data_IF_978505283873
#
_entry.id   IF_978505283873
#
_cell.length_a   1.000
_cell.length_b   1.000
_cell.length_c   1.000
_cell.angle_alpha   90.00
_cell.angle_beta   90.00
_cell.angle_gamma   90.00
#
_symmetry.space_group_name_H-M   'P 1'
#
loop_
_entity.id
_entity.type
_entity.pdbx_description
1 polymer ?
#
# COMPACT_ATOMS: atom_id res chain seq x y z
N UNK A 1 52.04 6.49 49.10
CA UNK A 1 50.81 5.86 48.79
C UNK A 1 50.34 6.19 47.50
N UNK A 2 50.00 4.99 47.45
CA UNK A 2 49.16 4.95 45.66
C UNK A 2 47.60 5.01 45.87
N UNK A 3 46.85 5.91 45.49
CA UNK A 3 45.37 5.45 45.20
C UNK A 3 45.36 6.02 44.01
N UNK A 4 44.74 5.12 43.19
CA UNK A 4 43.90 4.54 41.87
C UNK A 4 42.44 4.88 42.21
N UNK A 5 41.69 6.07 41.84
CA UNK A 5 40.41 5.88 41.12
C UNK A 5 39.66 5.94 39.77
N UNK A 6 38.96 4.77 39.30
CA UNK A 6 38.82 4.66 38.59
C UNK A 6 37.96 5.76 37.40
N UNK A 7 37.93 5.65 35.92
CA UNK A 7 37.18 7.09 35.64
C UNK A 7 35.59 6.68 35.53
N UNK A 8 34.65 7.60 35.94
CA UNK A 8 33.12 7.40 35.79
C UNK A 8 33.03 7.59 34.48
N UNK A 9 32.78 6.36 33.92
CA UNK A 9 32.37 6.04 32.20
C UNK A 9 31.26 5.42 32.49
N UNK A 10 29.94 6.41 31.62
CA UNK A 10 28.99 5.21 31.76
C UNK A 10 27.87 5.30 32.50
N UNK A 11 27.23 6.43 32.90
CA UNK A 11 25.52 6.11 33.53
C UNK A 11 24.65 7.10 33.06
N UNK A 12 24.76 7.74 31.89
CA UNK A 12 23.00 8.90 31.21
C UNK A 12 23.01 8.29 29.97
N UNK A 13 22.54 7.35 29.59
CA UNK A 13 22.56 6.47 28.20
C UNK A 13 21.24 6.14 28.53
N UNK A 14 20.76 5.38 29.37
CA UNK A 14 20.19 4.51 29.81
C UNK A 14 18.82 5.12 30.93
N UNK A 15 17.78 5.98 30.63
CA UNK A 15 16.50 6.49 31.19
C UNK A 15 16.40 7.82 29.98
N UNK A 16 15.21 7.57 28.96
CA UNK A 16 14.16 8.57 28.23
C UNK A 16 14.28 8.02 27.54
N UNK A 17 14.67 6.87 26.32
CA UNK A 17 13.97 7.02 25.17
C UNK A 17 12.65 5.78 25.33
N UNK A 18 11.82 5.76 26.94
CA UNK A 18 10.75 4.85 26.87
C UNK A 18 9.91 5.87 26.52
N UNK A 19 9.06 5.73 25.32
CA UNK A 19 7.69 5.82 24.97
C UNK A 19 7.40 6.87 24.12
N UNK A 20 7.72 6.02 22.72
CA UNK A 20 6.84 6.36 21.87
C UNK A 20 7.04 5.27 20.42
N UNK A 21 8.02 3.35 20.48
CA UNK A 21 7.91 2.79 20.10
C UNK A 21 6.66 2.16 19.98
N UNK A 22 5.62 1.88 18.78
CA UNK A 22 4.55 0.57 18.89
C UNK A 22 5.09 -0.50 19.75
N UNK A 23 4.33 -1.08 20.34
CA UNK A 23 4.34 -2.34 20.76
C UNK A 23 4.79 -3.47 19.52
N UNK A 24 5.82 -4.77 19.38
CA UNK A 24 5.38 -5.71 17.86
C UNK A 24 3.77 -5.91 17.98
N UNK A 25 3.25 -5.98 18.65
CA UNK A 25 1.50 -6.46 18.84
C UNK A 25 0.16 -5.18 18.16
N UNK A 26 1.25 -4.17 18.80
CA UNK A 26 0.85 -3.00 17.85
C UNK A 26 0.56 -2.64 15.92
N UNK A 27 1.89 -3.45 15.80
CA UNK A 27 2.60 -3.20 14.44
C UNK A 27 1.93 -4.34 13.75
N UNK A 28 1.98 -5.67 14.51
CA UNK A 28 1.36 -6.51 13.73
C UNK A 28 -0.10 -6.51 13.70
N UNK A 29 -0.86 -5.85 14.23
CA UNK A 29 -2.18 -5.55 13.64
C UNK A 29 -2.76 -4.26 13.21
N UNK A 30 -1.84 -3.79 13.03
CA UNK A 30 -1.65 -2.55 12.08
C UNK A 30 -1.30 -3.32 10.32
N UNK A 31 -0.50 -4.10 10.41
CA UNK A 31 -0.27 -4.93 9.54
C UNK A 31 -1.32 -5.50 9.45
N UNK A 32 -2.65 -6.45 10.06
CA UNK A 32 -3.55 -7.37 9.55
C UNK A 32 -4.71 -6.43 9.30
N UNK A 33 -4.98 -4.87 9.80
CA UNK A 33 -5.73 -3.51 8.77
C UNK A 33 -4.98 -3.46 7.63
N UNK A 34 -3.78 -3.25 7.22
CA UNK A 34 -3.44 -3.19 6.04
C UNK A 34 -3.64 -4.16 5.31
N UNK A 35 -3.45 -5.38 5.17
CA UNK A 35 -3.96 -6.59 4.33
C UNK A 35 -4.84 -6.38 4.19
N UNK A 36 -6.68 -6.70 5.18
CA UNK A 36 -7.76 -6.56 4.87
C UNK A 36 -8.34 -5.36 4.26
N UNK A 37 -7.76 -4.08 4.41
CA UNK A 37 -7.75 -2.65 3.21
C UNK A 37 -6.94 -2.96 1.79
N UNK A 38 -6.29 -3.48 1.78
CA UNK A 38 -5.45 -4.35 0.19
C UNK A 38 -6.54 -5.11 -0.33
N UNK A 39 -6.76 -6.37 0.36
CA UNK A 39 -8.04 -7.06 0.22
C UNK A 39 -9.14 -6.35 -0.12
N UNK A 40 -9.91 -5.68 0.25
CA UNK A 40 -10.91 -5.11 -0.21
C UNK A 40 -10.58 -3.95 -1.20
N UNK A 41 -9.36 -3.20 -1.40
CA UNK A 41 -9.50 -2.76 -2.75
C UNK A 41 -8.84 -4.02 -3.60
N UNK A 42 -8.64 -4.83 -3.59
CA UNK A 42 -8.25 -5.75 -5.02
C UNK A 42 -9.57 -6.04 -4.82
N UNK A 43 -10.46 -6.55 -4.19
CA UNK A 43 -11.83 -7.08 -4.40
C UNK A 43 -12.73 -5.64 -5.45
N UNK A 44 -12.73 -4.77 -4.56
CA UNK A 44 -13.43 -3.07 -5.61
C UNK A 44 -12.74 -3.30 -7.05
N UNK A 45 -11.71 -3.12 -7.12
CA UNK A 45 -10.84 -3.67 -8.32
C UNK A 45 -11.30 -4.34 -9.37
N UNK A 46 -11.37 -5.53 -8.99
CA UNK A 46 -11.87 -6.61 -9.45
C UNK A 46 -13.50 -7.44 -9.63
N UNK A 47 -14.22 -6.35 -9.05
CA UNK A 47 -15.64 -5.65 -8.67
C UNK A 47 -16.30 -7.30 -8.69
N UNK A 48 -15.76 -8.19 -7.47
CA UNK A 48 -15.73 -8.72 -6.33
C UNK A 48 -16.99 -8.62 -5.05
N UNK A 49 -18.06 -8.28 -5.22
CA UNK A 49 -19.06 -7.61 -4.82
C UNK A 49 -19.08 -8.23 -3.21
N UNK A 50 -19.16 -9.99 -3.20
CA UNK A 50 -19.38 -10.79 -2.39
C UNK A 50 -18.23 -10.57 -1.20
N UNK A 51 -16.57 -10.37 -1.70
CA UNK A 51 -15.77 -10.67 -1.25
C UNK A 51 -15.21 -9.00 -0.43
N UNK A 52 -15.94 -7.45 -1.66
CA UNK A 52 -15.62 -6.73 -0.83
C UNK A 52 -16.31 -6.25 0.67
N UNK A 53 -17.26 -6.92 0.77
CA UNK A 53 -18.10 -6.80 2.28
C UNK A 53 -17.02 -7.49 3.11
N UNK A 54 -16.88 -8.73 2.80
CA UNK A 54 -16.25 -9.97 3.68
C UNK A 54 -14.84 -9.05 4.38
N UNK A 55 -13.72 -8.25 3.31
CA UNK A 55 -12.90 -8.12 3.53
C UNK A 55 -13.38 -6.32 4.51
N UNK A 56 -13.77 -6.30 3.68
CA UNK A 56 -14.53 -4.48 4.87
C UNK A 56 -14.96 -4.83 6.02
N UNK A 57 -15.37 -6.25 6.48
CA UNK A 57 -15.95 -6.39 7.79
C UNK A 57 -14.82 -6.31 8.81
N UNK A 58 -13.66 -7.29 8.08
CA UNK A 58 -12.24 -7.60 8.96
C UNK A 58 -11.27 -6.26 9.11
N UNK A 59 -11.77 -5.68 7.62
CA UNK A 59 -10.93 -4.42 8.14
C UNK A 59 -11.36 -3.49 9.37
N UNK A 60 -13.01 -3.42 9.70
CA UNK A 60 -13.60 -2.55 10.22
C UNK A 60 -13.24 -3.17 11.98
N UNK A 61 -13.36 -4.68 12.05
CA UNK A 61 -13.07 -5.25 12.95
C UNK A 61 -11.60 -4.66 13.50
N UNK A 62 -10.43 -5.27 12.78
CA UNK A 62 -8.82 -4.79 12.65
C UNK A 62 -8.70 -3.44 13.32
N UNK A 63 -9.83 -2.76 12.87
CA UNK A 63 -9.31 -0.92 13.06
C UNK A 63 -10.10 -1.17 14.60
N UNK A 64 -11.25 -1.16 14.61
CA UNK A 64 -11.72 -1.39 15.96
C UNK A 64 -10.74 -1.81 17.61
N UNK A 65 -10.40 -2.77 17.02
CA UNK A 65 -9.09 -3.71 18.09
C UNK A 65 -8.04 -2.69 18.19
N UNK A 66 -7.41 -2.01 17.44
CA UNK A 66 -6.73 -0.76 17.39
C UNK A 66 -6.95 0.02 18.23
N UNK A 67 -8.02 0.58 17.59
CA UNK A 67 -8.52 1.84 18.23
C UNK A 67 -8.93 1.69 19.70
N UNK A 68 -9.34 0.48 20.18
CA UNK A 68 -9.76 0.28 21.37
C UNK A 68 -8.22 0.07 22.59
N UNK A 69 -7.21 -0.62 22.01
CA UNK A 69 -5.95 0.20 22.40
C UNK A 69 -5.16 1.37 22.39
N UNK A 70 -5.19 1.96 21.88
CA UNK A 70 -5.07 3.65 21.56
C UNK A 70 -5.94 4.54 22.44
N UNK A 71 -7.23 3.96 22.90
CA UNK A 71 -7.82 4.87 23.54
C UNK A 71 -7.40 5.16 24.89
N UNK A 72 -6.53 4.13 25.69
CA UNK A 72 -5.95 4.39 26.79
C UNK A 72 -4.56 4.86 26.52
N UNK A 73 -4.15 5.06 25.62
CA UNK A 73 -2.69 5.37 25.30
C UNK A 73 -2.88 6.86 25.03
N UNK A 74 -1.49 7.71 25.58
CA UNK A 74 -1.51 9.56 25.77
C UNK A 74 -0.37 9.43 24.44
N UNK A 75 -1.52 9.85 23.17
CA UNK A 75 -1.13 9.76 22.05
C UNK A 75 -0.78 11.53 21.45
N UNK A 76 -0.18 11.81 20.87
CA UNK A 76 0.00 13.55 20.30
C UNK A 76 -1.05 13.62 19.70
N UNK A 77 -1.16 14.93 19.76
CA UNK A 77 -2.46 15.71 19.03
C UNK A 77 -2.60 14.79 17.85
N UNK A 78 -1.27 15.08 16.63
CA UNK A 78 -1.32 14.62 15.44
C UNK A 78 -1.79 13.42 15.08
N UNK A 79 -1.20 12.46 15.52
CA UNK A 79 -2.22 10.57 15.88
C UNK A 79 -3.57 11.02 16.16
N UNK A 80 -3.55 11.42 17.14
CA UNK A 80 -5.45 11.38 17.21
C UNK A 80 -6.34 11.89 16.54
N UNK A 81 -5.77 12.99 15.65
CA UNK A 81 -6.28 13.38 14.64
C UNK A 81 -6.39 12.97 13.83
N UNK A 82 -5.47 12.20 13.22
CA UNK A 82 -4.98 10.80 11.66
C UNK A 82 -5.71 10.02 12.70
N UNK A 83 -6.10 9.58 13.42
CA UNK A 83 -7.00 8.04 13.82
C UNK A 83 -8.31 8.39 13.63
N UNK A 84 -8.90 9.58 13.73
CA UNK A 84 -9.80 10.31 13.53
C UNK A 84 -10.21 10.72 12.44
N UNK A 85 -9.50 10.89 11.63
CA UNK A 85 -9.82 10.62 10.17
C UNK A 85 -9.98 9.55 9.35
N UNK A 86 -9.10 8.47 10.10
CA UNK A 86 -9.08 6.78 9.52
C UNK A 86 -11.06 6.87 10.10
N UNK A 87 -11.08 7.27 11.12
CA UNK A 87 -12.64 6.68 12.07
C UNK A 87 -13.62 7.08 10.84
N UNK A 88 -13.61 8.17 10.29
CA UNK A 88 -14.47 8.82 9.76
C UNK A 88 -14.44 8.16 7.94
N UNK A 89 -13.17 7.11 7.68
CA UNK A 89 -12.91 6.96 6.35
C UNK A 89 -13.46 5.41 6.58
N UNK A 90 -13.16 4.85 7.61
CA UNK A 90 -13.70 3.69 8.05
C UNK A 90 -14.98 3.69 7.93
N UNK A 91 -15.96 4.85 8.25
CA UNK A 91 -17.48 4.56 8.60
C UNK A 91 -17.67 4.73 6.83
N UNK A 92 -16.93 5.69 6.09
CA UNK A 92 -17.64 5.53 5.03
C UNK A 92 -17.34 4.67 3.63
N UNK A 93 -16.15 3.90 4.00
CA UNK A 93 -16.09 2.93 3.06
C UNK A 93 -17.09 1.76 3.92
N UNK A 94 -17.48 2.00 4.98
CA UNK A 94 -18.84 0.85 5.39
C UNK A 94 -20.01 0.85 5.14
N UNK A 95 -20.92 2.35 4.96
CA UNK A 95 -21.33 3.20 4.17
C UNK A 95 -21.49 2.53 2.94
N UNK A 96 -20.62 3.28 2.14
CA UNK A 96 -20.37 2.96 1.06
C UNK A 96 -20.85 1.29 -0.02
N UNK A 97 -19.98 0.31 0.99
CA UNK A 97 -19.97 -0.94 0.63
C UNK A 97 -21.36 -1.06 1.04
N UNK A 98 -22.17 -1.16 1.93
CA UNK A 98 -23.70 -1.41 2.64
C UNK A 98 -24.70 -0.61 1.06
N UNK A 99 -24.29 0.45 0.94
CA UNK A 99 -24.76 0.84 -0.64
C UNK A 99 -24.67 1.12 -1.74
N UNK A 100 -23.71 -0.26 -1.88
CA UNK A 100 -22.98 -0.60 -3.31
C UNK A 100 -22.75 0.84 -3.66
N UNK A 101 -21.95 1.32 -3.54
CA UNK A 101 -20.81 2.49 -3.88
C UNK A 101 -19.54 1.92 -4.29
N UNK A 102 -19.51 1.57 -5.10
CA UNK A 102 -17.70 1.04 -5.49
C UNK A 102 -16.78 2.21 -5.55
N UNK A 103 -17.46 3.05 -6.76
CA UNK A 103 -16.04 4.64 -6.58
C UNK A 103 -16.40 5.19 -4.59
N UNK A 104 -16.98 5.28 -4.20
CA UNK A 104 -16.89 5.86 -3.04
C UNK A 104 -16.28 5.38 -2.23
N UNK A 105 -16.40 3.57 -2.02
CA UNK A 105 -15.40 2.43 -1.60
C UNK A 105 -14.06 2.68 -2.01
N UNK A 106 -13.74 2.60 -3.34
CA UNK A 106 -12.37 2.92 -3.38
C UNK A 106 -11.95 4.33 -3.06
N UNK A 107 -12.70 4.96 -3.36
CA UNK A 107 -12.37 6.71 -2.71
C UNK A 107 -11.86 6.62 -1.19
N UNK A 108 -12.10 6.33 -0.31
CA UNK A 108 -12.42 5.88 1.06
C UNK A 108 -11.45 5.10 1.41
N UNK A 109 -10.87 3.44 0.49
CA UNK A 109 -9.45 3.16 0.66
C UNK A 109 -8.61 4.01 1.04
N UNK A 110 -8.61 4.57 -0.37
CA UNK A 110 -7.15 5.12 -0.60
C UNK A 110 -6.98 6.69 -0.16
N UNK A 111 -8.10 7.21 0.69
CA UNK A 111 -7.88 8.24 2.24
C UNK A 111 -7.39 7.33 2.85
N UNK A 112 -7.55 6.39 3.36
CA UNK A 112 -6.71 5.59 4.51
C UNK A 112 -5.77 5.22 4.00
N UNK A 113 -5.11 4.75 2.94
CA UNK A 113 -4.00 4.81 2.19
C UNK A 113 -2.85 5.82 2.52
N UNK A 114 -3.36 6.59 2.02
CA UNK A 114 -2.65 8.29 2.05
C UNK A 114 -2.50 8.46 3.84
N UNK A 115 -3.32 8.21 4.10
CA UNK A 115 -3.21 8.58 5.91
C UNK A 115 -2.01 7.85 6.52
N UNK A 116 -2.06 6.17 6.05
CA UNK A 116 -1.12 5.66 6.74
C UNK A 116 0.55 6.11 5.75
N UNK A 117 0.58 6.30 4.34
CA UNK A 117 1.51 6.37 4.16
C UNK A 117 2.23 7.65 4.95
N UNK A 118 0.92 8.46 5.63
CA UNK A 118 1.74 10.12 6.19
C UNK A 118 2.05 10.05 7.19
N UNK A 119 1.42 9.10 7.98
CA UNK A 119 1.56 8.56 9.23
C UNK A 119 2.96 7.58 9.47
N UNK A 120 3.69 7.00 8.81
CA UNK A 120 4.53 5.91 8.90
C UNK A 120 5.69 6.89 9.07
N UNK A 121 6.26 7.63 8.22
CA UNK A 121 7.14 8.51 8.29
C UNK A 121 7.84 9.06 9.78
N UNK A 122 6.70 9.91 10.21
CA UNK A 122 6.49 10.14 11.27
C UNK A 122 7.01 9.40 13.00
N UNK A 123 6.42 8.00 12.44
CA UNK A 123 6.39 7.11 13.42
C UNK A 123 8.02 6.23 13.33
N UNK A 124 8.69 6.31 12.16
CA UNK A 124 9.60 6.09 11.28
C UNK A 124 10.01 5.01 10.81
N UNK A 125 8.70 4.60 10.82
CA UNK A 125 8.39 3.12 9.89
C UNK A 125 8.42 3.21 8.03
N UNK A 126 9.46 2.83 7.93
CA UNK A 126 9.49 2.66 6.39
C UNK A 126 8.33 1.33 6.14
N UNK A 127 7.48 1.59 5.04
CA UNK A 127 6.81 0.00 5.33
C UNK A 127 6.60 -0.08 3.50
N UNK A 128 6.50 -1.51 3.48
CA UNK A 128 6.42 -1.82 1.67
C UNK A 128 5.35 -1.25 1.09
N UNK A 129 4.05 -1.11 1.82
CA UNK A 129 2.70 -0.91 0.67
C UNK A 129 2.94 0.54 0.22
N UNK A 130 3.81 1.28 1.40
CA UNK A 130 3.83 2.60 0.42
C UNK A 130 4.09 2.80 -0.75
N UNK A 131 5.41 2.18 -1.12
CA UNK A 131 5.78 2.30 -2.24
C UNK A 131 4.85 1.64 -3.59
N UNK A 132 4.29 0.56 -3.48
CA UNK A 132 3.31 -0.07 -3.81
C UNK A 132 1.89 0.83 -4.56
N UNK A 133 1.21 2.09 -3.31
CA UNK A 133 0.45 2.56 -3.06
C UNK A 133 0.97 3.58 -4.04
N UNK A 134 2.40 4.12 -3.85
CA UNK A 134 2.98 5.59 -4.85
C UNK A 134 3.02 4.64 -6.19
N UNK A 135 3.38 3.76 -6.35
CA UNK A 135 3.68 3.13 -7.93
C UNK A 135 1.90 3.13 -8.69
N UNK A 136 1.06 2.66 -7.69
CA UNK A 136 -0.76 2.72 -8.12
C UNK A 136 -1.06 4.17 -8.26
N UNK A 137 -0.50 5.46 -7.94
CA UNK A 137 -1.25 6.29 -8.00
C UNK A 137 -0.39 7.15 -9.25
N UNK A 138 0.87 7.10 -9.22
CA UNK A 138 1.72 7.62 -10.40
C UNK A 138 0.88 6.90 -11.56
N UNK A 139 0.94 5.23 -12.20
CA UNK A 139 0.36 4.80 -12.93
C UNK A 139 -1.21 5.12 -13.37
N UNK A 140 -2.12 5.54 -12.12
CA UNK A 140 -3.36 6.09 -12.24
C UNK A 140 -3.24 7.03 -13.86
N UNK A 141 -2.09 8.43 -12.87
CA UNK A 141 -1.88 9.41 -14.26
C UNK A 141 -1.51 8.75 -15.52
N UNK A 142 -0.80 7.97 -15.48
CA UNK A 142 -0.08 6.90 -17.30
C UNK A 142 -1.72 6.94 -17.37
N UNK A 143 -2.19 5.87 -17.02
CA UNK A 143 -3.83 5.34 -17.24
C UNK A 143 -4.51 6.37 -17.64
N UNK A 144 -4.70 7.71 -17.37
CA UNK A 144 -5.83 8.33 -17.52
C UNK A 144 -5.36 9.38 -18.69
N UNK A 145 -3.77 9.77 -19.01
CA UNK A 145 -3.13 10.20 -20.09
C UNK A 145 -2.59 9.34 -20.95
N UNK A 146 -3.18 8.44 -21.04
CA UNK A 146 -2.86 7.52 -21.95
C UNK A 146 -4.50 7.83 -22.79
N UNK A 147 -5.51 7.55 -21.85
CA UNK A 147 -6.54 7.23 -22.43
C UNK A 147 -7.17 8.74 -22.69
N UNK A 148 -6.28 9.90 -22.96
CA UNK A 148 -7.20 11.41 -23.14
C UNK A 148 -6.55 11.44 -24.77
N UNK A 149 -7.23 11.21 -25.98
CA UNK A 149 -7.16 11.31 -27.12
C UNK A 149 -6.58 12.09 -27.89
N UNK A 150 -6.77 13.59 -27.15
CA UNK A 150 -6.05 14.98 -27.23
C UNK A 150 -4.80 15.07 -27.16
N UNK A 151 -4.72 14.13 -26.13
CA UNK A 151 -3.18 14.98 -25.23
C UNK A 151 -3.20 15.85 -24.84
N UNK A 152 -4.67 16.53 -24.28
CA UNK A 152 -4.78 18.24 -23.59
C UNK A 152 -4.26 17.85 -22.31
N UNK A 153 -4.09 16.91 -21.48
CA UNK A 153 -3.61 16.39 -20.07
C UNK A 153 -1.95 16.63 -20.07
N UNK A 154 -1.16 16.31 -21.04
CA UNK A 154 -0.26 16.13 -20.80
C UNK A 154 0.90 15.71 -22.26
N UNK A 155 2.18 17.20 -21.93
CA UNK A 155 2.76 16.97 -23.09
C UNK A 155 3.78 15.28 -23.36
N UNK A 156 4.37 14.63 -24.38
CA UNK A 156 4.52 13.61 -24.50
C UNK A 156 6.16 13.16 -23.54
N UNK A 157 7.00 14.63 -23.50
CA UNK A 157 7.76 14.29 -22.80
C UNK A 157 7.36 14.29 -21.16
N UNK A 158 6.59 15.02 -20.45
CA UNK A 158 5.69 14.73 -19.08
C UNK A 158 5.16 14.02 -18.68
N UNK A 159 4.39 12.93 -20.13
CA UNK A 159 4.11 11.85 -19.83
C UNK A 159 5.34 10.71 -19.72
N UNK A 160 6.31 10.61 -20.67
CA UNK A 160 7.82 9.94 -20.42
C UNK A 160 8.12 10.25 -18.83
N UNK A 161 8.20 11.26 -18.24
CA UNK A 161 8.30 11.46 -17.14
C UNK A 161 7.73 10.72 -16.15
N UNK A 162 6.25 10.94 -15.67
CA UNK A 162 5.15 10.27 -15.61
C UNK A 162 5.39 8.45 -15.41
N UNK A 163 5.84 7.98 -16.57
CA UNK A 163 6.54 6.70 -16.79
C UNK A 163 7.23 6.04 -16.09
N UNK A 164 8.50 7.03 -16.45
CA UNK A 164 10.53 7.08 -15.59
C UNK A 164 9.79 6.79 -14.51
N UNK A 165 9.04 7.70 -13.34
CA UNK A 165 8.85 8.33 -11.97
C UNK A 165 7.82 6.71 -11.63
N UNK A 166 6.71 6.32 -12.04
CA UNK A 166 6.43 4.81 -11.83
C UNK A 166 7.42 3.59 -12.03
N UNK A 167 7.80 3.33 -13.03
CA UNK A 167 9.06 1.95 -13.26
C UNK A 167 10.06 2.42 -12.60
N UNK A 168 10.08 3.52 -12.22
CA UNK A 168 11.52 3.89 -10.58
C UNK A 168 10.99 3.24 -9.53
N UNK A 169 9.52 3.97 -9.15
CA UNK A 169 9.16 3.45 -7.77
C UNK A 169 8.90 2.10 -7.69
N UNK A 170 8.31 1.36 -8.66
CA UNK A 170 8.44 -0.64 -9.03
C UNK A 170 10.10 -1.06 -8.56
N UNK A 171 11.14 -0.65 -9.44
CA UNK A 171 12.01 -1.00 -9.65
C UNK A 171 13.07 -0.78 -8.15
N UNK A 172 12.24 -0.02 -7.40
CA UNK A 172 12.93 0.70 -6.04
C UNK A 172 12.36 -0.51 -5.26
N UNK A 173 10.78 -0.53 -5.28
CA UNK A 173 10.11 -1.66 -4.41
C UNK A 173 10.40 -3.31 -4.31
N UNK A 174 10.83 -3.92 -5.94
CA UNK A 174 11.63 -5.11 -5.87
C UNK A 174 12.98 -5.14 -5.59
N UNK A 175 13.80 -4.13 -4.95
CA UNK A 175 15.04 -4.21 -4.05
C UNK A 175 14.33 -4.12 -2.75
N UNK A 176 13.91 -3.17 -2.21
CA UNK A 176 13.48 -3.05 -1.03
C UNK A 176 12.15 -4.18 -0.40
N UNK A 177 11.48 -4.86 -0.82
CA UNK A 177 10.50 -5.37 -0.86
C UNK A 177 11.21 -6.97 0.48
N UNK A 178 10.38 -6.83 1.47
CA UNK A 178 10.71 -8.11 2.32
C UNK A 178 10.61 -9.41 1.59
N UNK A 179 11.74 -10.28 2.09
CA UNK A 179 11.30 -11.73 1.47
C UNK A 179 10.00 -12.65 2.11
N UNK A 180 9.95 -11.95 3.64
CA UNK A 180 8.49 -12.59 4.31
C UNK A 180 8.02 -11.17 5.00
N UNK A 181 6.59 -11.42 5.03
CA UNK A 181 5.71 -10.25 6.13
C UNK A 181 4.90 -11.05 5.95
N UNK A 182 4.47 -12.17 7.45
CA UNK A 182 2.95 -12.62 6.85
C UNK A 182 1.89 -11.87 7.20
N UNK A 183 1.87 -10.97 8.11
CA UNK A 183 0.78 -10.23 8.78
C UNK A 183 -0.36 -9.30 7.68
N UNK A 184 1.01 -8.86 6.51
CA UNK A 184 0.24 -7.81 5.40
C UNK A 184 0.32 -8.62 4.22
N UNK A 185 1.56 -9.28 4.16
CA UNK A 185 2.19 -9.58 2.60
C UNK A 185 2.46 -11.62 2.65
N UNK A 186 1.64 -12.48 3.41
CA UNK A 186 2.06 -14.08 3.74
C UNK A 186 2.07 -14.10 2.27
N UNK A 187 1.65 -13.49 1.16
CA UNK A 187 2.33 -14.33 -0.27
C UNK A 187 3.24 -14.38 -0.63
N UNK A 188 4.01 -13.27 0.05
CA UNK A 188 5.34 -13.65 -0.28
C UNK A 188 6.52 -15.16 0.03
N UNK A 189 5.86 -15.80 1.15
CA UNK A 189 6.43 -16.52 1.63
C UNK A 189 5.44 -17.84 1.39
N UNK A 190 4.23 -17.88 1.47
CA UNK A 190 3.29 -19.05 1.36
C UNK A 190 3.33 -19.24 -0.53
N UNK A 191 3.72 -18.39 -1.09
CA UNK A 191 3.14 -18.91 -2.81
C UNK A 191 4.45 -17.62 -3.14
N UNK A 192 6.11 -18.18 -2.48
CA UNK A 192 7.13 -17.53 -3.46
C UNK A 192 7.11 -17.98 -4.41
N UNK A 193 7.17 -18.77 -5.35
CA UNK A 193 7.21 -18.59 -6.80
C UNK A 193 6.39 -18.28 -7.60
N UNK A 194 4.83 -18.12 -7.28
CA UNK A 194 3.72 -16.88 -7.60
C UNK A 194 4.00 -15.61 -7.66
N UNK A 195 4.63 -14.98 -6.18
CA UNK A 195 5.09 -13.90 -6.27
C UNK A 195 6.39 -13.36 -7.03
N UNK A 196 7.11 -13.98 -7.32
CA UNK A 196 8.15 -13.66 -8.40
C UNK A 196 7.85 -13.97 -9.36
N UNK A 197 6.76 -14.63 -10.39
CA UNK A 197 6.26 -15.33 -11.50
C UNK A 197 5.26 -13.82 -11.95
N UNK A 198 4.94 -13.26 -11.01
CA UNK A 198 3.78 -11.97 -10.89
C UNK A 198 4.43 -11.25 -11.29
N UNK A 199 5.81 -10.82 -10.43
CA UNK A 199 6.72 -9.65 -10.18
C UNK A 199 7.26 -9.22 -11.88
N UNK A 200 7.74 -10.58 -12.10
CA UNK A 200 9.09 -10.75 -13.34
C UNK A 200 7.47 -9.84 -14.53
N UNK A 201 6.63 -10.58 -15.11
CA UNK A 201 5.15 -10.51 -15.59
C UNK A 201 5.26 -8.76 -15.63
N UNK A 202 4.73 -8.39 -14.46
CA UNK A 202 4.61 -6.94 -14.42
C UNK A 202 6.08 -6.04 -15.10
N UNK A 203 7.22 -6.66 -15.00
CA UNK A 203 8.25 -5.73 -15.02
C UNK A 203 8.64 -5.46 -16.54
N UNK A 204 8.17 -6.94 -17.32
CA UNK A 204 8.06 -7.26 -18.50
C UNK A 204 7.17 -6.16 -18.79
N UNK A 205 6.35 -6.06 -18.74
CA UNK A 205 5.54 -5.17 -18.92
C UNK A 205 5.53 -3.74 -19.00
N UNK A 206 6.48 -3.39 -17.63
CA UNK A 206 6.14 -2.11 -17.68
C UNK A 206 7.93 -1.76 -19.16
N UNK A 207 8.67 -3.03 -19.25
CA UNK A 207 9.52 -3.06 -20.09
C UNK A 207 8.99 -2.78 -21.75
N UNK A 208 7.95 -3.56 -22.02
CA UNK A 208 7.37 -3.43 -23.31
C UNK A 208 6.62 -1.91 -23.35
N UNK A 209 6.13 -2.05 -22.34
CA UNK A 209 5.63 -0.30 -22.72
C UNK A 209 6.65 0.72 -22.76
N UNK A 210 7.38 0.28 -21.91
CA UNK A 210 8.56 1.73 -22.81
C UNK A 210 9.57 1.42 -24.09
N UNK A 211 9.34 0.49 -24.21
CA UNK A 211 9.33 0.54 -25.94
C UNK A 211 8.35 0.92 -26.92
N UNK A 212 6.92 0.75 -26.17
CA UNK A 212 5.91 1.50 -26.64
C UNK A 212 6.10 3.55 -26.59
N UNK A 213 6.88 3.72 -25.47
CA UNK A 213 6.81 5.29 -25.84
C UNK A 213 8.44 5.87 -26.60
N UNK A 214 9.12 4.72 -27.04
CA UNK A 214 10.03 5.20 -27.76
C UNK A 214 9.15 5.26 -29.82
N UNK A 215 8.31 4.88 -29.79
CA UNK A 215 7.95 5.07 -30.84
C UNK A 215 6.83 6.43 -31.20
N UNK A 216 6.70 7.16 -30.01
CA UNK A 216 6.13 8.61 -29.69
C UNK A 216 4.63 8.27 -30.53
N UNK A 217 3.37 7.42 -30.00
CA UNK A 217 2.30 7.31 -30.26
C UNK A 217 1.31 6.92 -29.16
N UNK A 218 0.71 7.61 -29.24
CA UNK A 218 -0.04 7.80 -27.86
C UNK A 218 -1.33 6.92 -28.04
N UNK A 219 -1.69 6.26 -29.59
CA UNK A 219 -2.35 5.78 -29.55
C UNK A 219 -2.32 3.96 -29.12
N UNK A 220 -0.98 4.53 -29.41
CA UNK A 220 -0.68 2.28 -28.68
C UNK A 220 -0.53 2.23 -27.25
N UNK A 221 -0.12 3.41 -26.66
CA UNK A 221 -0.51 3.07 -25.05
C UNK A 221 -1.50 2.69 -24.12
N UNK A 222 -2.53 3.42 -24.42
CA UNK A 222 -3.94 2.70 -24.15
C UNK A 222 -4.37 1.70 -23.33
N UNK A 223 -4.25 0.38 -24.69
CA UNK A 223 -4.66 -0.66 -24.10
C UNK A 223 -3.69 -1.20 -23.01
N UNK A 224 -2.01 -1.13 -23.34
CA UNK A 224 -1.14 -1.34 -22.27
C UNK A 224 -0.80 -1.29 -21.21
N UNK A 225 -1.78 0.38 -21.15
CA UNK A 225 -1.38 1.27 -19.65
C UNK A 225 -2.29 0.68 -18.78
N UNK A 226 -3.70 -0.51 -19.38
CA UNK A 226 -4.48 -1.18 -18.61
C UNK A 226 -3.85 -2.21 -18.63
N UNK A 227 -3.68 -2.76 -18.86
CA UNK A 227 -2.47 -4.31 -19.07
C UNK A 227 -1.63 -4.60 -18.19
N UNK A 228 -1.09 -3.36 -17.66
CA UNK A 228 -0.17 -3.09 -16.27
C UNK A 228 -0.91 -2.86 -15.45
N UNK A 229 -2.00 -2.18 -15.32
CA UNK A 229 -2.93 -1.75 -14.14
C UNK A 229 -3.78 -3.63 -13.85
N UNK A 230 -3.91 -4.45 -14.45
CA UNK A 230 -4.23 -5.65 -14.31
C UNK A 230 -3.13 -6.93 -13.65
N UNK A 231 -1.86 -6.49 -14.20
CA UNK A 231 -0.71 -7.18 -13.84
C UNK A 231 -0.24 -6.96 -12.39
N UNK A 232 -0.54 -5.46 -12.02
CA UNK A 232 -0.33 -4.84 -10.67
C UNK A 232 -1.54 -5.26 -9.64
N UNK A 233 -2.54 -5.34 -9.72
CA UNK A 233 -3.92 -6.25 -9.17
C UNK A 233 -3.71 -7.94 -9.00
N UNK A 234 -2.84 -8.31 -10.06
CA UNK A 234 -2.41 -9.61 -10.24
C UNK A 234 -1.25 -10.08 -8.94
N UNK A 235 -0.12 -9.27 -9.06
CA UNK A 235 0.84 -9.21 -8.05
C UNK A 235 0.57 -8.87 -6.96
N UNK A 236 -0.80 -7.29 -6.38
CA UNK A 236 -1.37 -7.72 -5.01
C UNK A 236 -1.69 -9.18 -4.79
N UNK A 237 -2.48 -9.31 -5.60
CA UNK A 237 -3.24 -10.40 -5.17
C UNK A 237 -2.65 -11.85 -4.57
N UNK A 238 -1.54 -11.69 -5.33
CA UNK A 238 -0.64 -13.25 -5.06
C UNK A 238 -0.12 -13.19 -3.55
N UNK A 239 0.55 -11.19 -3.59
CA UNK A 239 1.31 -11.42 -2.11
C UNK A 239 0.20 -10.99 -0.98
N UNK A 240 -0.97 -11.10 -1.54
CA UNK A 240 -1.82 -10.68 -0.13
C UNK A 240 -2.59 -11.86 0.36
N UNK A 241 -2.13 -13.06 -0.39
CA UNK A 241 -2.94 -13.97 -0.12
C UNK A 241 -4.50 -14.16 -0.75
N UNK A 242 -4.90 -13.24 -2.05
CA UNK A 242 -6.49 -12.81 -2.34
C UNK A 242 -6.35 -13.88 -2.52
N UNK A 243 -7.78 -14.49 -2.25
CA UNK A 243 -8.35 -16.00 -2.19
C UNK A 243 -9.14 -15.10 -3.42
N UNK A 244 -8.68 -15.61 -5.20
CA UNK A 244 -10.02 -15.06 -5.61
C UNK A 244 -10.56 -16.39 -5.79
N UNK A 245 -12.46 -16.32 -6.24
CA UNK A 245 -13.39 -17.33 -6.30
C UNK A 245 -12.30 -18.25 -7.87
N UNK A 246 -11.94 -18.99 -6.72
CA UNK A 246 -11.48 -20.16 -8.07
C UNK A 246 -12.56 -20.19 -9.24
N UNK A 247 -12.70 -19.54 -10.30
CA UNK A 247 -13.59 -20.59 -11.29
C UNK A 247 -13.48 -21.78 -10.90
N UNK A 248 -14.32 -22.64 -10.84
CA UNK A 248 -14.39 -24.13 -10.72
C UNK A 248 -14.17 -24.03 -12.34
N UNK A 249 -13.21 -24.88 -12.70
CA UNK A 249 -13.08 -25.58 -14.11
C UNK A 249 -13.65 -26.68 -14.18
#
# INVERSE_FOLDING_TARGET
>A
MVFSIAPKVILVIIFSLTSASCSEDQLAELGTLERNLLLTWIALERNDEDRVAAYNEDAQKAWTAIRGQYRDAHLSKPLLQSAGRVDLWMLNLRNAVEYKQPGRALMAVNLMQNELTVLRPQLGLNHPADQLYEFYHQWQDIVEASNDPMLCLLEWNEFEHEFAAANATWRTYLKSRPRFMDNTFPGLGKSASQSESSAVALTQGLDAFASLLKEGNHTLVAAPSRAINEMFFDYLAVITDYQSAQKAI
#
